data_IF_732805660072
#
_entry.id   IF_732805660072
#
_cell.length_a   1.000
_cell.length_b   1.000
_cell.length_c   1.000
_cell.angle_alpha   90.00
_cell.angle_beta   90.00
_cell.angle_gamma   90.00
#
_symmetry.space_group_name_H-M   'P 1'
#
loop_
_entity.id
_entity.type
_entity.pdbx_description
1 polymer ?
#
# COMPACT_ATOMS: atom_id res chain seq x y z
N UNK A 1 -7.99 14.13 -18.70
CA UNK A 1 -8.09 13.42 -17.30
C UNK A 1 -8.55 13.91 -16.31
N UNK A 2 -9.40 13.68 -15.14
CA UNK A 2 -9.81 14.51 -13.84
C UNK A 2 -8.94 14.31 -12.93
N UNK A 3 -7.95 15.33 -12.57
CA UNK A 3 -6.95 15.21 -11.48
C UNK A 3 -8.01 14.54 -10.06
N UNK A 4 -7.40 13.60 -9.82
CA UNK A 4 -8.42 13.28 -8.21
C UNK A 4 -7.81 14.41 -7.63
N UNK A 5 -9.05 15.04 -7.05
CA UNK A 5 -8.80 16.27 -5.94
C UNK A 5 -7.74 15.80 -4.85
N UNK A 6 -6.93 16.52 -4.35
CA UNK A 6 -5.98 16.38 -3.19
C UNK A 6 -6.57 16.06 -2.03
N UNK A 7 -7.78 16.46 -2.01
CA UNK A 7 -8.36 15.87 -0.31
C UNK A 7 -8.97 14.66 -0.17
N UNK A 8 -8.93 13.57 -1.03
CA UNK A 8 -8.99 12.11 -1.19
C UNK A 8 -7.86 11.36 -1.27
N UNK A 9 -6.84 12.02 -1.44
CA UNK A 9 -5.61 11.44 -1.48
C UNK A 9 -4.82 11.15 -0.60
N UNK A 10 -4.98 12.28 0.75
CA UNK A 10 -3.78 12.26 1.69
C UNK A 10 -4.13 11.76 2.67
N UNK A 11 -5.59 11.31 2.85
CA UNK A 11 -5.74 9.86 3.76
C UNK A 11 -5.38 8.67 3.85
N UNK A 12 -5.05 8.06 2.02
CA UNK A 12 -4.66 6.74 1.92
C UNK A 12 -2.87 7.29 1.73
N UNK A 13 -2.46 8.31 1.41
CA UNK A 13 -0.87 8.01 1.55
C UNK A 13 -0.17 7.76 2.79
N UNK A 14 -1.18 8.45 4.38
CA UNK A 14 -1.43 8.27 5.25
C UNK A 14 -1.21 6.99 6.06
N UNK A 15 -2.55 6.39 4.97
CA UNK A 15 -2.42 4.30 5.59
C UNK A 15 -1.56 3.78 4.85
N UNK A 16 -0.64 4.26 3.53
CA UNK A 16 0.46 3.56 3.04
C UNK A 16 1.63 3.47 4.18
N UNK A 17 1.71 4.95 4.22
CA UNK A 17 3.06 5.35 5.10
C UNK A 17 3.12 4.26 6.17
N UNK A 18 2.02 4.33 7.73
CA UNK A 18 1.92 3.54 8.59
C UNK A 18 1.80 2.04 7.82
N UNK A 19 1.44 1.37 7.51
CA UNK A 19 1.45 0.03 6.97
C UNK A 19 3.01 -0.16 6.61
N UNK A 20 3.58 0.98 5.80
CA UNK A 20 5.15 0.80 5.39
C UNK A 20 5.75 0.60 6.60
N UNK A 21 5.61 1.43 7.92
CA UNK A 21 6.75 1.49 8.88
C UNK A 21 6.03 -0.06 9.86
N UNK A 22 5.28 -0.45 9.67
CA UNK A 22 4.54 -1.57 10.20
C UNK A 22 5.15 -2.94 9.65
N UNK A 23 5.36 -2.63 8.57
CA UNK A 23 6.03 -4.56 7.59
C UNK A 23 7.68 -3.59 7.70
N UNK A 24 8.09 -3.01 7.88
CA UNK A 24 9.58 -2.83 7.95
C UNK A 24 10.09 -2.35 9.60
N UNK A 25 8.87 -2.72 10.70
CA UNK A 25 9.03 -2.90 12.10
C UNK A 25 8.87 -4.46 12.31
N UNK A 26 9.53 -4.37 13.86
CA UNK A 26 9.54 -5.73 14.08
C UNK A 26 8.43 -6.56 14.27
N UNK A 27 7.06 -6.32 14.40
CA UNK A 27 6.19 -7.54 14.08
C UNK A 27 5.74 -7.32 12.99
N UNK A 28 5.73 -6.42 11.74
CA UNK A 28 5.31 -7.05 10.35
C UNK A 28 6.77 -7.29 9.44
N UNK A 29 7.95 -7.05 10.20
CA UNK A 29 8.95 -8.19 9.35
C UNK A 29 8.75 -9.63 8.67
N UNK A 30 7.93 -10.42 10.27
CA UNK A 30 7.85 -11.48 9.66
C UNK A 30 7.09 -11.91 8.19
N UNK A 31 6.17 -10.81 7.87
CA UNK A 31 5.16 -10.67 6.96
C UNK A 31 5.79 -10.57 5.48
N UNK A 32 6.95 -9.31 5.68
CA UNK A 32 8.08 -9.21 4.78
C UNK A 32 9.51 -10.35 4.35
N UNK A 33 9.58 -10.89 5.90
CA UNK A 33 10.37 -12.32 5.48
C UNK A 33 9.82 -13.87 4.83
N UNK A 34 8.19 -13.59 4.14
CA UNK A 34 7.61 -14.85 3.76
C UNK A 34 7.83 -14.09 2.29
N UNK A 35 7.90 -12.71 1.84
CA UNK A 35 8.11 -12.65 0.53
C UNK A 35 9.43 -12.63 -0.06
N UNK A 36 9.93 -13.08 -1.19
CA UNK A 36 10.77 -12.58 -2.17
C UNK A 36 10.84 -11.63 -2.43
N UNK A 37 12.43 -11.29 -2.55
CA UNK A 37 13.11 -9.93 -3.09
C UNK A 37 12.62 -10.11 -4.23
N UNK A 38 12.07 -8.55 -4.85
CA UNK A 38 11.16 -8.01 -6.04
C UNK A 38 9.82 -8.37 -6.31
N UNK A 39 9.23 -9.32 -5.36
CA UNK A 39 7.85 -9.82 -4.98
C UNK A 39 6.97 -8.62 -4.83
N UNK A 40 5.83 -8.73 -5.30
CA UNK A 40 5.04 -7.78 -5.46
C UNK A 40 3.17 -8.13 -4.94
N UNK A 41 2.63 -7.69 -4.23
CA UNK A 41 1.40 -7.95 -3.59
C UNK A 41 0.41 -6.96 -3.60
N UNK A 42 -0.71 -7.04 -3.43
CA UNK A 42 -1.17 -6.01 -3.48
C UNK A 42 -2.97 -6.45 -2.43
N UNK A 43 -2.61 -5.68 -1.47
CA UNK A 43 -3.61 -5.25 -0.37
C UNK A 43 -4.93 -4.59 -0.76
N UNK A 44 -6.20 -5.22 -0.82
CA UNK A 44 -7.54 -4.94 -1.10
C UNK A 44 -8.27 -4.62 0.53
N UNK A 45 -8.47 -3.70 1.10
CA UNK A 45 -9.11 -3.55 2.13
C UNK A 45 -10.36 -2.75 1.75
N UNK A 46 -11.55 -2.86 2.76
CA UNK A 46 -12.71 -2.18 2.55
C UNK A 46 -13.18 -0.56 2.15
N UNK A 47 -11.76 -0.25 2.14
CA UNK A 47 -11.64 1.27 1.25
C UNK A 47 -10.82 1.55 0.91
N UNK A 48 -9.44 0.84 1.09
CA UNK A 48 -7.91 1.43 0.07
C UNK A 48 -7.76 0.00 -0.63
N UNK A 49 -6.87 0.23 -1.78
CA UNK A 49 -6.09 -0.50 -2.37
C UNK A 49 -4.74 -0.36 -2.56
N UNK A 50 -3.83 -1.15 -1.82
CA UNK A 50 -2.19 -1.00 -1.57
C UNK A 50 -1.30 -2.11 -2.20
N UNK A 51 -0.34 -1.52 -2.48
CA UNK A 51 0.64 -1.82 -3.48
C UNK A 51 1.79 -1.91 -2.40
N UNK A 52 2.30 -3.43 -2.04
CA UNK A 52 3.27 -3.69 -1.31
C UNK A 52 4.58 -4.01 -2.39
N UNK A 53 5.58 -3.99 -2.20
CA UNK A 53 6.96 -4.37 -3.08
C UNK A 53 7.97 -4.58 -1.72
N UNK A 54 8.47 -6.10 -1.84
CA UNK A 54 9.88 -5.99 -1.66
C UNK A 54 10.85 -5.97 -2.20
N UNK A 55 12.02 -5.16 -1.81
CA UNK A 55 13.30 -4.81 -2.40
C UNK A 55 14.42 -4.41 -1.55
N UNK A 56 15.14 -5.37 -1.72
CA UNK A 56 16.59 -5.13 -0.48
C UNK A 56 16.44 -5.37 0.97
N UNK A 57 15.06 -6.17 0.70
CA UNK A 57 14.99 -6.42 2.34
C UNK A 57 14.00 -5.82 3.14
N UNK A 58 13.45 -4.33 2.49
CA UNK A 58 12.45 -3.44 2.54
C UNK A 58 11.23 -3.95 2.18
N UNK A 59 10.30 -3.62 2.72
CA UNK A 59 8.95 -3.36 1.96
C UNK A 59 8.42 -1.91 2.13
N UNK A 60 7.93 -1.66 0.50
CA UNK A 60 7.31 -0.67 0.10
C UNK A 60 6.16 0.06 -0.21
N UNK A 61 4.83 0.92 0.47
CA UNK A 61 3.65 0.28 -0.20
C UNK A 61 3.71 1.76 -0.71
N UNK A 62 2.83 1.62 -1.30
CA UNK A 62 1.98 2.18 -2.70
C UNK A 62 0.74 2.65 -1.99
N UNK A 63 0.01 3.82 -1.83
CA UNK A 63 -1.47 3.79 -2.15
C UNK A 63 -1.50 3.64 -3.49
N UNK A 64 -2.63 2.83 -4.03
CA UNK A 64 -3.12 2.75 -5.64
C UNK A 64 -4.67 3.33 -5.49
N UNK A 65 -5.47 3.37 -4.67
CA UNK A 65 -7.01 4.06 -4.93
C UNK A 65 -7.89 3.43 -3.63
N UNK A 66 -8.85 3.90 -3.92
CA UNK A 66 -10.20 3.57 -2.89
C UNK A 66 -10.41 2.18 -3.79
N UNK A 67 -11.35 1.64 -3.17
CA UNK A 67 -12.48 0.68 -3.21
C UNK A 67 -13.77 0.85 -4.11
N UNK A 68 -13.96 1.93 -3.57
CA UNK A 68 -15.35 2.90 -3.81
C UNK A 68 -15.17 3.11 -5.13
N UNK A 69 -14.27 3.26 -5.77
CA UNK A 69 -13.54 3.88 -6.85
C UNK A 69 -13.36 2.88 -7.78
N UNK A 70 -13.53 1.45 -7.91
CA UNK A 70 -12.95 0.14 -8.69
C UNK A 70 -14.56 0.32 -9.34
N UNK A 71 -14.44 0.29 -10.61
CA UNK A 71 -15.76 0.38 -11.57
C UNK A 71 -16.32 1.65 -11.83
N UNK A 72 -15.72 2.54 -11.36
CA UNK A 72 -16.50 4.38 -12.02
C UNK A 72 -15.32 4.61 -13.35
N UNK A 73 -14.91 3.96 -14.05
CA UNK A 73 -13.99 4.22 -15.10
C UNK A 73 -14.25 3.27 -16.26
#
# INVERSE_FOLDING_TARGET
MSTPRRHIVEPGEDVAEKFQEHLNGPRGKAVLDNLEDGEIITIENKEHILKIKKEKGKGFVDFVGYVHDKGKF
#
